data_IF_815921878127
#
_entry.id   IF_815921878127
#
_cell.length_a   1.000
_cell.length_b   1.000
_cell.length_c   1.000
_cell.angle_alpha   90.00
_cell.angle_beta   90.00
_cell.angle_gamma   90.00
#
_symmetry.space_group_name_H-M   'P 1'
#
loop_
_entity.id
_entity.type
_entity.pdbx_description
1 polymer ?
#
# COMPACT_ATOMS: atom_id res chain seq x y z
N UNK A 1 -2.25 14.46 80.00
CA UNK A 1 -1.73 13.01 79.12
C UNK A 1 -2.82 13.76 78.36
N UNK A 2 -2.08 14.51 77.25
CA UNK A 2 -2.97 14.36 75.79
C UNK A 2 -3.02 13.38 74.94
N UNK A 3 -3.99 12.67 74.75
CA UNK A 3 -4.18 11.67 74.22
C UNK A 3 -4.21 12.09 72.16
N UNK A 4 -3.35 12.32 71.08
CA UNK A 4 -3.70 12.84 70.14
C UNK A 4 -4.22 11.17 69.21
N UNK A 5 -4.25 12.45 68.18
CA UNK A 5 -5.34 11.27 67.72
C UNK A 5 -5.48 9.71 66.55
N UNK A 6 -6.15 8.84 66.50
CA UNK A 6 -6.15 8.10 65.36
C UNK A 6 -6.87 8.23 64.00
N UNK A 7 -5.42 8.64 63.28
CA UNK A 7 -5.50 8.78 61.84
C UNK A 7 -6.05 7.42 61.46
N UNK A 8 -7.27 7.90 60.87
CA UNK A 8 -7.72 7.09 59.89
C UNK A 8 -7.34 7.72 59.18
N UNK A 9 -6.53 6.41 57.80
CA UNK A 9 -5.60 6.63 56.90
C UNK A 9 -7.46 6.13 56.07
N UNK A 10 -7.95 7.43 55.54
CA UNK A 10 -8.87 7.55 54.26
C UNK A 10 -8.35 6.53 53.24
N UNK A 11 -8.59 4.95 53.66
CA UNK A 11 -8.62 4.52 52.19
C UNK A 11 -9.61 5.17 50.93
N UNK A 12 -8.44 5.89 49.96
CA UNK A 12 -8.80 6.64 48.76
C UNK A 12 -9.48 5.51 48.28
N UNK A 13 -10.50 5.39 48.40
CA UNK A 13 -11.92 4.62 47.62
C UNK A 13 -11.62 5.24 46.04
N UNK A 14 -10.51 4.97 45.04
CA UNK A 14 -10.80 5.40 43.82
C UNK A 14 -11.47 4.18 43.28
N UNK A 15 -12.59 4.55 43.05
CA UNK A 15 -13.54 3.95 42.13
C UNK A 15 -14.29 4.50 41.37
N UNK A 16 -12.65 4.53 40.48
CA UNK A 16 -12.90 6.15 39.12
C UNK A 16 -13.52 4.54 38.27
N UNK A 17 -14.52 4.80 37.14
CA UNK A 17 -14.54 4.20 35.93
C UNK A 17 -13.26 4.04 35.42
N UNK A 18 -12.88 2.44 34.96
CA UNK A 18 -11.90 2.29 34.25
C UNK A 18 -11.39 3.67 33.09
N UNK A 19 -10.60 4.23 32.90
CA UNK A 19 -10.22 5.15 31.37
C UNK A 19 -9.75 4.63 30.31
N UNK A 20 -10.49 4.52 29.03
CA UNK A 20 -10.21 4.18 27.86
C UNK A 20 -8.65 4.67 27.48
N UNK A 21 -7.53 3.43 27.38
CA UNK A 21 -6.05 3.87 26.65
C UNK A 21 -5.44 2.65 26.39
N UNK A 22 -4.60 3.18 25.11
CA UNK A 22 -3.83 2.34 24.25
C UNK A 22 -2.96 1.81 25.12
N UNK A 23 -2.38 1.86 26.48
CA UNK A 23 -0.99 1.48 27.17
C UNK A 23 -1.32 0.25 27.62
N UNK A 24 -2.50 -0.46 27.71
CA UNK A 24 -2.83 -1.60 27.87
C UNK A 24 -2.75 -2.59 27.00
N UNK A 25 -2.25 -2.20 25.40
CA UNK A 25 -1.69 -2.96 24.76
C UNK A 25 -0.30 -3.38 24.75
N UNK A 26 0.52 -2.50 25.23
CA UNK A 26 1.89 -2.99 25.57
C UNK A 26 2.30 -3.86 26.93
N UNK A 27 0.82 -3.77 27.45
CA UNK A 27 1.22 -4.92 29.28
C UNK A 27 0.76 -6.34 28.91
N UNK A 28 1.78 -7.01 29.26
CA UNK A 28 1.95 -8.16 28.87
C UNK A 28 0.87 -8.94 29.73
N UNK A 29 0.78 -8.24 31.05
CA UNK A 29 -0.60 -8.34 32.46
C UNK A 29 -1.73 -8.05 31.75
N UNK A 30 -2.56 -8.32 31.31
CA UNK A 30 -4.08 -8.00 30.92
C UNK A 30 -5.08 -8.98 30.97
N UNK A 31 -6.33 -8.25 31.70
CA UNK A 31 -7.39 -9.56 31.91
C UNK A 31 -8.05 -8.99 30.63
N UNK A 32 -8.50 -10.19 29.85
CA UNK A 32 -9.85 -10.53 28.81
C UNK A 32 -11.34 -10.41 29.35
N UNK A 33 -12.02 -9.30 28.82
CA UNK A 33 -13.12 -9.07 28.86
C UNK A 33 -13.93 -9.32 27.37
N UNK A 34 -13.69 -9.62 26.27
CA UNK A 34 -13.99 -10.13 25.17
C UNK A 34 -14.03 -8.93 24.51
N UNK A 35 -14.79 -7.79 24.46
CA UNK A 35 -14.30 -6.97 23.22
C UNK A 35 -13.47 -5.93 24.25
N UNK A 36 -13.02 -5.81 25.58
CA UNK A 36 -11.99 -4.95 25.84
C UNK A 36 -11.22 -5.98 26.91
N UNK A 37 -9.74 -5.12 27.15
CA UNK A 37 -8.77 -5.42 27.91
C UNK A 37 -8.98 -4.60 29.26
N UNK A 38 -8.09 -5.11 30.08
CA UNK A 38 -8.37 -4.52 31.91
C UNK A 38 -6.78 -4.88 32.25
N UNK A 39 -5.79 -3.55 32.25
CA UNK A 39 -4.73 -3.54 33.00
C UNK A 39 -4.63 -2.19 34.01
N UNK A 40 -3.62 -2.56 34.38
CA UNK A 40 -2.80 -1.33 35.11
C UNK A 40 -1.93 -0.18 34.65
N UNK A 41 -2.20 0.52 34.70
CA UNK A 41 -1.66 1.99 34.09
C UNK A 41 -0.16 2.02 34.10
N UNK A 42 0.30 1.08 35.17
CA UNK A 42 2.19 0.40 35.36
C UNK A 42 2.19 -0.75 35.23
N UNK A 43 0.98 -1.55 34.51
CA UNK A 43 1.36 -2.88 33.96
C UNK A 43 1.47 -3.87 35.06
N UNK A 44 1.26 -3.47 36.14
CA UNK A 44 1.14 -4.43 37.93
C UNK A 44 0.27 -5.11 37.53
N UNK A 45 -0.47 -5.87 38.40
CA UNK A 45 -1.05 -6.95 38.54
C UNK A 45 -2.60 -6.86 38.70
N UNK A 46 -3.72 -6.73 37.69
CA UNK A 46 -4.84 -6.36 38.28
C UNK A 46 -5.67 -7.25 38.88
N UNK A 47 -6.70 -6.68 39.88
CA UNK A 47 -7.27 -7.68 40.68
C UNK A 47 -8.98 -7.12 40.50
N UNK A 48 -9.53 -8.28 39.83
CA UNK A 48 -11.08 -7.22 39.64
C UNK A 48 -12.20 -7.89 40.47
N UNK A 49 -13.01 -7.11 41.45
CA UNK A 49 -13.80 -7.45 42.84
C UNK A 49 -15.14 -7.98 41.96
N UNK A 50 -15.74 -7.58 40.66
CA UNK A 50 -16.94 -7.68 40.13
C UNK A 50 -16.68 -7.81 38.42
N UNK A 51 -16.72 -8.92 38.06
CA UNK A 51 -16.76 -8.93 36.61
C UNK A 51 -17.55 -8.27 35.79
N UNK A 52 -19.10 -8.33 36.21
CA UNK A 52 -20.30 -7.85 35.61
C UNK A 52 -19.95 -5.73 35.23
N UNK A 53 -19.42 -5.38 36.79
CA UNK A 53 -19.24 -4.27 36.18
C UNK A 53 -18.06 -4.04 36.07
N UNK A 54 -17.22 -4.91 35.68
CA UNK A 54 -15.45 -4.57 35.57
C UNK A 54 -14.82 -3.57 36.33
N UNK A 55 -15.24 -3.66 37.62
CA UNK A 55 -14.65 -2.66 38.71
C UNK A 55 -13.53 -3.69 39.47
N UNK A 56 -12.69 -2.65 39.53
CA UNK A 56 -11.43 -3.46 40.65
C UNK A 56 -10.46 -1.95 41.37
N UNK A 57 -8.96 -3.10 41.12
CA UNK A 57 -8.06 -2.40 41.75
C UNK A 57 -6.88 -2.76 41.17
N UNK A 58 -5.49 -2.16 41.25
CA UNK A 58 -4.16 -2.75 41.07
C UNK A 58 -3.34 -2.61 42.42
N UNK A 59 -2.73 -3.70 43.05
CA UNK A 59 -2.09 -4.16 43.84
C UNK A 59 -0.90 -3.03 44.06
N UNK A 60 0.07 -2.22 42.75
CA UNK A 60 0.95 -1.28 43.05
C UNK A 60 -0.26 0.45 43.84
N UNK A 61 -1.18 0.30 43.87
CA UNK A 61 -1.91 1.41 43.73
C UNK A 61 -2.08 2.58 42.34
N UNK A 62 -1.53 1.75 41.08
CA UNK A 62 -2.31 2.57 39.78
C UNK A 62 -3.56 2.60 39.63
N UNK A 63 -3.79 3.24 38.55
CA UNK A 63 -4.87 3.17 38.52
C UNK A 63 -5.13 1.92 37.09
N UNK A 64 -6.71 1.55 37.37
CA UNK A 64 -7.12 0.98 36.51
C UNK A 64 -7.38 1.70 34.86
N UNK A 65 -7.29 0.85 33.83
CA UNK A 65 -7.36 1.42 32.54
C UNK A 65 -7.52 -0.06 32.01
N UNK A 66 -8.50 0.60 30.99
CA UNK A 66 -9.21 -0.22 29.70
C UNK A 66 -8.65 0.09 28.37
N UNK A 67 -8.66 -1.33 27.02
CA UNK A 67 -8.37 -0.78 25.65
C UNK A 67 -9.42 -1.42 25.60
N UNK A 68 -10.03 -0.60 24.03
CA UNK A 68 -10.53 -1.48 23.09
C UNK A 68 -10.07 -2.72 22.72
N UNK A 69 -10.98 -3.53 22.29
CA UNK A 69 -10.05 -4.62 21.08
C UNK A 69 -10.48 -4.40 20.06
N UNK A 70 -9.51 -4.15 18.79
CA UNK A 70 -9.46 -3.72 17.85
C UNK A 70 -10.36 -4.78 16.95
N UNK A 71 -11.91 -3.93 16.33
CA UNK A 71 -12.69 -5.07 15.72
C UNK A 71 -12.29 -5.56 14.57
N UNK A 72 -12.62 -7.10 14.30
CA UNK A 72 -12.00 -7.35 12.89
C UNK A 72 -13.12 -7.85 12.06
N UNK A 73 -12.66 -7.70 10.83
CA UNK A 73 -14.12 -7.97 9.62
C UNK A 73 -13.10 -8.95 9.09
N UNK A 74 -14.07 -9.27 8.42
CA UNK A 74 -13.48 -10.66 7.43
C UNK A 74 -14.41 -10.61 5.62
N UNK A 75 -13.91 -10.35 4.94
CA UNK A 75 -14.40 -10.32 3.16
C UNK A 75 -13.68 -11.39 2.97
N UNK A 76 -14.13 -11.98 1.46
CA UNK A 76 -13.92 -12.62 0.32
C UNK A 76 -12.73 -11.42 -0.73
N UNK A 77 -11.62 -12.01 -1.04
CA UNK A 77 -10.72 -11.66 -2.33
C UNK A 77 -10.31 -12.54 -3.06
N UNK A 78 -10.87 -12.25 -4.52
CA UNK A 78 -11.45 -12.96 -5.86
C UNK A 78 -9.97 -12.34 -6.69
N UNK A 79 -9.12 -13.18 -7.14
CA UNK A 79 -7.66 -12.96 -7.81
C UNK A 79 -8.50 -12.68 -9.32
N UNK A 80 -7.68 -12.52 -10.26
CA UNK A 80 -7.64 -12.60 -11.64
C UNK A 80 -8.11 -13.17 -11.98
N UNK A 81 -9.26 -13.59 -13.19
CA UNK A 81 -9.53 -14.97 -13.86
C UNK A 81 -8.44 -15.70 -14.70
N UNK A 82 -8.03 -16.36 -14.55
CA UNK A 82 -7.39 -17.47 -15.11
C UNK A 82 -7.53 -17.08 -17.12
N UNK A 83 -6.62 -17.58 -18.01
CA UNK A 83 -7.06 -18.05 -19.23
C UNK A 83 -7.79 -19.00 -19.25
N UNK A 84 -8.81 -18.68 -20.32
CA UNK A 84 -10.03 -19.45 -21.02
C UNK A 84 -9.52 -20.53 -21.25
N UNK A 85 -10.17 -21.91 -20.88
CA UNK A 85 -9.81 -23.37 -21.39
C UNK A 85 -10.01 -23.36 -23.29
N UNK A 86 -10.80 -22.93 -23.77
CA UNK A 86 -10.88 -22.79 -25.31
C UNK A 86 -11.07 -21.37 -26.06
N UNK A 87 -10.32 -21.34 -26.97
CA UNK A 87 -10.62 -19.76 -27.36
C UNK A 87 -11.91 -19.49 -27.99
N UNK A 88 -13.07 -20.42 -28.11
CA UNK A 88 -13.91 -19.96 -28.69
C UNK A 88 -14.82 -21.44 -28.86
N UNK A 89 -16.05 -21.58 -29.26
CA UNK A 89 -17.51 -22.22 -29.08
C UNK A 89 -17.68 -23.07 -27.26
N UNK A 90 -17.09 -22.09 -26.37
CA UNK A 90 -17.52 -22.04 -24.95
C UNK A 90 -16.61 -22.87 -24.12
N UNK A 91 -16.10 -22.01 -23.30
CA UNK A 91 -14.81 -23.26 -22.18
C UNK A 91 -15.15 -22.48 -20.79
N UNK A 92 -14.19 -22.98 -20.17
CA UNK A 92 -14.09 -22.23 -18.96
C UNK A 92 -12.85 -21.78 -18.28
N UNK A 93 -13.07 -20.54 -17.11
CA UNK A 93 -11.36 -20.15 -16.74
C UNK A 93 -12.49 -20.54 -15.53
N UNK A 94 -11.27 -19.92 -14.45
CA UNK A 94 -10.80 -20.61 -13.19
C UNK A 94 -10.03 -19.34 -12.57
N UNK A 95 -10.51 -18.66 -11.23
CA UNK A 95 -9.41 -17.69 -10.47
C UNK A 95 -9.63 -18.23 -9.23
N UNK A 96 -8.34 -17.94 -8.17
CA UNK A 96 -8.39 -17.97 -6.71
C UNK A 96 -8.98 -17.42 -6.17
N UNK A 97 -9.57 -17.30 -5.08
CA UNK A 97 -10.97 -16.81 -4.19
C UNK A 97 -10.22 -17.21 -2.18
N UNK A 98 -10.09 -16.42 -1.84
CA UNK A 98 -9.31 -16.47 0.07
C UNK A 98 -10.45 -15.10 0.87
N UNK A 99 -10.35 -16.26 1.98
CA UNK A 99 -10.74 -15.36 2.69
C UNK A 99 -9.35 -14.29 3.37
N UNK A 100 -9.87 -12.80 3.95
CA UNK A 100 -9.44 -12.08 4.48
C UNK A 100 -9.81 -11.53 5.75
N UNK A 101 -9.30 -11.41 6.90
CA UNK A 101 -9.09 -10.72 8.14
C UNK A 101 -8.57 -8.86 7.92
N UNK A 102 -9.22 -8.22 8.15
CA UNK A 102 -9.21 -6.63 8.70
C UNK A 102 -9.03 -6.57 10.09
N UNK A 103 -8.66 -5.65 10.65
CA UNK A 103 -8.49 -4.64 11.60
C UNK A 103 -8.37 -3.25 11.74
N UNK A 104 -9.56 -2.81 12.41
CA UNK A 104 -9.92 -1.68 12.30
C UNK A 104 -8.99 -0.27 13.09
N UNK A 105 -7.63 -0.79 13.72
CA UNK A 105 -6.83 0.27 14.36
C UNK A 105 -5.29 0.57 13.20
N UNK A 106 -5.71 0.09 12.03
CA UNK A 106 -4.84 0.48 10.50
C UNK A 106 -3.74 -0.05 11.05
N UNK A 107 -3.30 -0.90 11.80
CA UNK A 107 -2.54 -1.80 12.14
C UNK A 107 -1.82 -2.80 10.98
N UNK A 108 -2.85 -3.30 10.62
CA UNK A 108 -2.82 -4.78 9.87
C UNK A 108 -4.40 -4.64 8.77
N UNK A 109 -3.87 -4.36 7.82
CA UNK A 109 -5.12 -3.72 6.43
C UNK A 109 -5.76 -5.17 6.10
N UNK A 110 -5.10 -6.34 5.99
CA UNK A 110 -5.36 -7.42 5.46
C UNK A 110 -4.37 -8.77 5.89
N UNK A 111 -4.85 -9.79 6.09
CA UNK A 111 -4.41 -10.82 6.06
C UNK A 111 -5.01 -11.98 6.04
N UNK A 112 -4.02 -13.28 5.45
CA UNK A 112 -5.11 -14.60 5.23
C UNK A 112 -5.49 -15.04 6.52
N UNK A 113 -7.22 -16.03 5.92
CA UNK A 113 -7.77 -16.46 7.53
C UNK A 113 -8.22 -17.76 7.04
N UNK A 114 -9.03 -18.48 7.84
CA UNK A 114 -9.60 -19.93 7.09
C UNK A 114 -10.52 -19.13 6.44
N UNK A 115 -10.87 -19.91 5.57
CA UNK A 115 -12.38 -19.80 4.26
C UNK A 115 -13.67 -19.78 5.51
N UNK A 116 -13.95 -20.59 6.39
CA UNK A 116 -14.70 -20.52 7.16
C UNK A 116 -15.31 -19.28 8.23
N UNK A 117 -13.98 -18.34 7.96
CA UNK A 117 -14.21 -16.85 8.88
C UNK A 117 -15.20 -15.91 8.00
N UNK A 118 -15.07 -16.18 6.23
CA UNK A 118 -15.86 -15.44 5.91
C UNK A 118 -17.57 -16.29 5.60
N UNK A 119 -18.19 -15.31 5.09
CA UNK A 119 -19.56 -15.47 4.64
C UNK A 119 -19.70 -16.93 3.73
N UNK A 120 -20.22 -18.01 3.67
CA UNK A 120 -20.28 -18.65 1.96
C UNK A 120 -21.07 -18.30 1.41
N UNK A 121 -22.20 -17.61 1.62
CA UNK A 121 -23.06 -16.73 1.08
C UNK A 121 -22.67 -15.70 -0.25
N UNK A 122 -21.64 -15.05 0.64
CA UNK A 122 -20.87 -14.01 -0.07
C UNK A 122 -19.65 -13.95 -0.97
N UNK A 123 -19.28 -15.76 -1.22
CA UNK A 123 -18.36 -16.49 -1.82
C UNK A 123 -18.57 -15.98 -3.31
N UNK A 124 -17.14 -15.38 -3.92
CA UNK A 124 -17.42 -14.77 -5.32
C UNK A 124 -17.33 -16.37 -5.77
N UNK A 125 -17.31 -16.51 -7.15
CA UNK A 125 -17.37 -17.79 -7.92
C UNK A 125 -16.31 -18.01 -8.15
N UNK A 126 -15.02 -19.27 -7.84
CA UNK A 126 -14.35 -20.12 -8.21
C UNK A 126 -14.36 -20.01 -10.11
N UNK A 127 -15.30 -20.24 -10.78
CA UNK A 127 -15.54 -20.61 -12.10
C UNK A 127 -16.58 -20.22 -12.49
N UNK A 128 -16.31 -19.87 -13.89
CA UNK A 128 -17.34 -19.51 -14.80
C UNK A 128 -17.21 -19.91 -16.42
N UNK A 129 -17.82 -20.24 -17.00
CA UNK A 129 -18.33 -19.74 -18.58
C UNK A 129 -17.76 -18.79 -19.85
N UNK A 130 -16.52 -18.81 -20.36
CA UNK A 130 -15.79 -18.14 -21.25
C UNK A 130 -16.00 -18.18 -22.91
N UNK A 131 -15.37 -17.13 -23.25
CA UNK A 131 -15.49 -17.91 -24.86
C UNK A 131 -16.36 -18.01 -25.90
N UNK A 132 -17.92 -17.71 -25.37
CA UNK A 132 -18.88 -18.69 -26.25
C UNK A 132 -19.08 -18.00 -27.53
N UNK A 133 -18.45 -17.39 -28.00
CA UNK A 133 -18.73 -16.88 -29.51
C UNK A 133 -17.93 -18.27 -29.91
N UNK A 134 -18.68 -18.98 -31.74
CA UNK A 134 -18.30 -19.80 -32.58
C UNK A 134 -16.95 -19.68 -33.24
N UNK A 135 -16.44 -20.69 -33.28
CA UNK A 135 -14.81 -20.57 -34.26
C UNK A 135 -15.62 -20.40 -35.30
N UNK A 136 -14.83 -19.49 -36.01
CA UNK A 136 -15.47 -18.75 -37.39
C UNK A 136 -14.52 -19.88 -38.11
N UNK A 137 -15.24 -20.00 -39.73
CA UNK A 137 -14.51 -21.21 -40.61
C UNK A 137 -13.54 -20.30 -41.32
N UNK A 138 -12.53 -20.81 -41.55
CA UNK A 138 -11.74 -20.15 -42.30
C UNK A 138 -11.78 -19.48 -43.64
N UNK A 139 -13.53 -19.29 -44.01
CA UNK A 139 -13.52 -18.36 -44.82
C UNK A 139 -13.88 -16.93 -44.41
N UNK A 140 -13.74 -16.82 -43.16
CA UNK A 140 -14.14 -14.74 -42.73
C UNK A 140 -12.78 -14.36 -41.62
N UNK A 141 -11.55 -14.69 -41.89
CA UNK A 141 -10.46 -13.81 -42.06
C UNK A 141 -10.66 -12.53 -43.13
N UNK A 142 -11.41 -12.07 -43.27
CA UNK A 142 -10.98 -10.13 -43.50
C UNK A 142 -12.01 -9.54 -43.51
N UNK A 143 -12.35 -8.81 -42.28
CA UNK A 143 -12.63 -7.62 -42.08
C UNK A 143 -11.95 -7.64 -40.25
N UNK A 144 -10.85 -8.13 -40.33
CA UNK A 144 -10.37 -7.40 -39.05
C UNK A 144 -8.72 -6.51 -39.96
N UNK A 145 -9.95 -4.98 -39.82
CA UNK A 145 -8.90 -4.20 -40.64
C UNK A 145 -8.25 -3.74 -39.85
N UNK A 146 -6.74 -3.91 -39.56
CA UNK A 146 -5.48 -3.53 -39.15
C UNK A 146 -5.26 -1.68 -39.37
N UNK A 147 -6.05 -0.96 -38.23
CA UNK A 147 -6.11 0.07 -38.22
C UNK A 147 -4.45 0.44 -37.98
N UNK A 148 -3.88 0.38 -39.42
CA UNK A 148 -2.22 0.70 -39.20
C UNK A 148 -1.62 2.17 -38.57
N UNK A 149 -1.39 2.20 -37.46
CA UNK A 149 -1.09 3.50 -36.71
C UNK A 149 0.49 3.78 -36.95
N UNK A 150 0.11 4.12 -38.04
CA UNK A 150 1.42 4.95 -38.72
C UNK A 150 1.47 5.91 -37.69
N UNK A 151 2.60 6.19 -37.50
CA UNK A 151 3.16 8.01 -36.80
C UNK A 151 2.48 8.92 -37.40
N UNK A 152 1.70 9.61 -36.23
CA UNK A 152 0.96 11.37 -36.45
C UNK A 152 2.23 11.54 -37.29
N UNK A 153 1.77 12.16 -38.40
CA UNK A 153 2.63 12.89 -39.41
C UNK A 153 2.83 14.36 -38.93
N UNK A 154 2.43 14.22 -37.97
CA UNK A 154 2.66 15.72 -37.10
C UNK A 154 3.92 15.66 -36.07
N UNK A 155 4.24 14.18 -35.91
CA UNK A 155 5.55 14.07 -35.04
C UNK A 155 6.64 13.61 -35.94
N UNK A 156 6.44 13.29 -37.61
CA UNK A 156 7.17 13.51 -38.81
C UNK A 156 7.94 14.87 -39.05
N UNK A 157 7.23 15.64 -39.40
CA UNK A 157 7.22 17.05 -39.31
C UNK A 157 7.65 17.74 -38.48
N UNK A 158 7.59 17.31 -36.69
CA UNK A 158 8.54 18.04 -35.55
C UNK A 158 9.93 17.14 -35.75
N UNK A 159 10.18 16.37 -36.16
CA UNK A 159 11.52 15.58 -36.55
C UNK A 159 12.62 16.53 -37.06
N UNK A 160 11.49 16.20 -38.83
CA UNK A 160 12.11 16.99 -39.92
C UNK A 160 12.98 18.74 -39.33
N UNK A 161 11.65 19.69 -39.14
CA UNK A 161 11.81 20.71 -38.50
C UNK A 161 13.06 20.81 -37.40
N UNK A 162 13.47 19.73 -36.45
CA UNK A 162 14.14 19.72 -35.36
C UNK A 162 15.34 19.90 -36.26
N UNK A 163 15.64 18.89 -36.71
CA UNK A 163 16.58 18.27 -38.00
C UNK A 163 17.23 19.60 -38.40
N UNK A 164 16.10 19.99 -39.35
CA UNK A 164 16.80 21.43 -40.39
C UNK A 164 17.33 22.65 -39.31
N UNK A 165 16.98 23.02 -38.40
CA UNK A 165 16.79 23.69 -36.98
C UNK A 165 18.66 23.57 -36.42
N UNK A 166 19.02 22.15 -36.30
CA UNK A 166 20.18 21.58 -35.90
C UNK A 166 21.16 22.55 -37.05
N UNK A 167 20.99 21.87 -37.96
CA UNK A 167 22.03 21.61 -39.35
C UNK A 167 22.00 23.23 -39.57
N UNK A 168 21.06 24.54 -39.66
CA UNK A 168 21.31 25.51 -39.64
C UNK A 168 22.00 25.97 -38.60
N UNK A 169 22.00 25.66 -37.39
CA UNK A 169 23.07 26.50 -36.25
C UNK A 169 24.18 25.77 -36.15
N UNK A 170 24.62 24.93 -36.91
CA UNK A 170 25.96 24.53 -37.33
C UNK A 170 26.99 25.48 -38.28
N UNK A 171 25.86 25.26 -39.20
CA UNK A 171 26.57 26.28 -40.07
C UNK A 171 26.91 27.91 -39.99
N UNK A 172 25.65 27.92 -39.39
CA UNK A 172 25.86 29.42 -38.48
C UNK A 172 26.90 29.75 -37.70
N UNK A 173 27.39 29.22 -36.77
CA UNK A 173 28.37 29.17 -35.98
C UNK A 173 30.24 28.85 -36.59
N UNK A 174 29.44 27.23 -37.32
CA UNK A 174 30.37 27.59 -38.82
C UNK A 174 31.50 29.05 -39.19
N UNK A 175 30.25 29.08 -39.65
CA UNK A 175 30.44 30.11 -40.73
C UNK A 175 31.17 31.23 -39.89
N UNK A 176 30.53 31.99 -38.56
CA UNK A 176 30.57 32.89 -38.10
C UNK A 176 32.19 32.59 -37.28
N UNK A 177 32.68 31.60 -36.51
CA UNK A 177 33.85 31.51 -36.67
C UNK A 177 34.97 31.46 -37.63
N UNK A 178 34.62 31.05 -38.96
CA UNK A 178 35.82 31.02 -39.72
C UNK A 178 35.92 32.55 -40.22
N UNK A 179 34.44 33.37 -40.15
CA UNK A 179 34.58 34.93 -40.49
C UNK A 179 35.32 36.30 -39.20
N UNK A 180 35.19 35.17 -37.87
CA UNK A 180 36.01 35.82 -37.36
C UNK A 180 37.37 35.52 -37.21
N UNK A 181 37.93 34.23 -37.42
CA UNK A 181 39.44 33.72 -37.86
C UNK A 181 39.56 34.75 -38.65
N UNK A 182 39.49 34.81 -39.97
CA UNK A 182 39.50 35.73 -41.56
C UNK A 182 39.98 37.02 -41.15
N UNK A 183 39.43 37.39 -39.73
CA UNK A 183 39.34 38.97 -39.96
C UNK A 183 40.26 39.25 -38.10
N UNK A 184 40.93 38.44 -37.90
CA UNK A 184 41.50 38.59 -36.74
C UNK A 184 43.33 38.63 -37.42
N UNK A 185 43.68 40.06 -37.11
CA UNK A 185 45.34 39.81 -37.25
C UNK A 185 45.60 39.70 -35.86
N UNK A 186 47.12 38.76 -36.11
CA UNK A 186 48.36 38.29 -35.24
C UNK A 186 48.85 37.05 -35.71
N UNK A 187 49.99 37.07 -35.93
CA UNK A 187 50.94 36.26 -35.64
C UNK A 187 51.00 34.43 -35.48
N UNK A 188 51.29 33.93 -36.20
CA UNK A 188 51.71 32.55 -36.36
C UNK A 188 53.21 31.91 -35.77
N UNK A 189 52.74 31.22 -34.72
CA UNK A 189 53.85 30.30 -33.76
C UNK A 189 53.60 29.19 -34.39
N UNK A 190 54.93 28.52 -35.00
CA UNK A 190 55.43 27.53 -35.27
C UNK A 190 55.92 26.68 -34.58
N UNK A 191 55.18 25.97 -33.72
CA UNK A 191 55.75 24.97 -32.83
C UNK A 191 55.70 23.24 -34.37
N UNK A 192 57.40 23.06 -34.25
CA UNK A 192 57.65 22.00 -35.10
C UNK A 192 57.83 20.58 -34.05
N UNK A 193 56.89 19.65 -33.84
CA UNK A 193 57.55 18.52 -33.08
C UNK A 193 57.55 17.63 -34.60
N UNK A 194 58.92 17.31 -34.44
CA UNK A 194 59.74 16.29 -34.73
C UNK A 194 58.90 14.72 -34.71
N UNK A 195 58.46 14.21 -35.55
CA UNK A 195 58.11 12.76 -35.80
C UNK A 195 59.57 12.14 -35.53
N UNK A 196 59.71 11.30 -34.46
CA UNK A 196 60.73 10.15 -34.55
C UNK A 196 60.09 8.93 -34.16
N UNK A 197 60.21 7.86 -35.01
CA UNK A 197 60.50 6.38 -35.22
C UNK A 197 59.14 6.04 -35.44
#
# INVERSE_FOLDING_TARGET
>A
MPATPHTFLLLQTRTGIPKVTNKCGHCKIKLDFGKEFICCSDCSEPTIMDKNTKLGYCKSGADLTMQLKPQETFHWVAGPWMMCSSPCDGGIRYRDVACYGSLDDNTIKHYPVDDASCSADEMPAKQEGCNQQSCGDPETTQAMNPKRSGMSGWLVALIVFLGLGAIGGIAFTSYTYYRRRASGSSGFVYVMMEAYY
#
